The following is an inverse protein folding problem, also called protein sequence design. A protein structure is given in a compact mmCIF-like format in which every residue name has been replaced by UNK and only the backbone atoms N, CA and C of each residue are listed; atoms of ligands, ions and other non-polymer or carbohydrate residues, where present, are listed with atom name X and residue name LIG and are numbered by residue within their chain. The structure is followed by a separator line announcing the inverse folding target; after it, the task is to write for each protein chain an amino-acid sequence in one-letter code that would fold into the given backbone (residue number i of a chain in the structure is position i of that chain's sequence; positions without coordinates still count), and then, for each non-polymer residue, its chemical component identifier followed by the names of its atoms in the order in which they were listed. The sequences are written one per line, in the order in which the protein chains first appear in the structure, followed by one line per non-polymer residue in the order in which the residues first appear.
data_IF_125619819418
#
_entry.id   IF_125619819418
#
_cell.length_a   1.000
_cell.length_b   1.000
_cell.length_c   1.000
_cell.angle_alpha   90.00
_cell.angle_beta   90.00
_cell.angle_gamma   90.00
#
_symmetry.space_group_name_H-M   'P 1'
#
loop_
_entity.id
_entity.type
_entity.pdbx_description
1 polymer ?
#
# COMPACT_ATOMS: atom_id res chain seq x y z
N UNK A 1 13.32 -28.97 -3.20
CA UNK A 1 13.48 -28.76 -4.09
C UNK A 1 11.97 -28.09 -4.01
N UNK A 2 11.00 -27.51 -3.32
CA UNK A 2 10.11 -26.95 -3.17
C UNK A 2 10.09 -25.64 -3.98
N UNK A 3 10.98 -24.76 -4.19
CA UNK A 3 11.24 -23.85 -5.25
C UNK A 3 11.28 -23.83 -6.89
N UNK A 4 11.08 -25.20 -7.01
CA UNK A 4 10.98 -25.61 -9.03
C UNK A 4 9.61 -26.14 -8.75
N UNK A 5 8.93 -26.68 -7.75
CA UNK A 5 7.79 -27.29 -7.73
C UNK A 5 6.51 -26.79 -7.70
N UNK A 6 6.82 -25.35 -6.48
CA UNK A 6 5.81 -24.46 -5.83
C UNK A 6 6.26 -22.97 -6.23
N UNK A 7 6.94 -22.61 -7.11
CA UNK A 7 7.44 -21.37 -7.34
C UNK A 7 6.75 -20.13 -7.10
N UNK A 8 5.64 -20.63 -7.09
CA UNK A 8 4.58 -19.42 -6.95
C UNK A 8 4.49 -18.98 -5.43
N UNK A 9 4.59 -19.45 -4.37
CA UNK A 9 4.28 -19.64 -3.20
C UNK A 9 5.57 -18.10 -2.26
N UNK A 10 7.02 -18.10 -3.15
CA UNK A 10 7.88 -17.17 -2.48
C UNK A 10 7.72 -16.13 -3.64
N UNK A 11 6.95 -16.13 -4.18
CA UNK A 11 6.74 -14.41 -5.27
C UNK A 11 6.53 -13.32 -4.82
N UNK A 12 6.96 -12.66 -4.88
CA UNK A 12 6.77 -10.81 -4.25
C UNK A 12 6.60 -10.35 -5.53
N UNK A 13 5.44 -9.83 -6.43
CA UNK A 13 5.56 -8.94 -7.47
C UNK A 13 5.23 -7.43 -7.67
N UNK A 14 5.49 -6.33 -8.49
CA UNK A 14 4.65 -5.33 -8.54
C UNK A 14 4.11 -5.28 -10.33
N UNK A 15 2.94 -4.59 -10.05
CA UNK A 15 1.99 -4.32 -11.61
C UNK A 15 1.67 -3.05 -11.19
N UNK A 16 2.15 -2.55 -12.62
CA UNK A 16 1.88 -0.71 -12.99
C UNK A 16 1.18 -0.73 -14.64
N UNK A 17 0.21 0.00 -14.43
CA UNK A 17 -0.43 0.15 -15.97
C UNK A 17 -0.80 1.84 -15.90
N UNK A 18 -0.33 2.41 -16.73
CA UNK A 18 -0.33 3.94 -16.83
C UNK A 18 -1.66 4.14 -18.58
N UNK A 19 -2.04 4.84 -18.62
CA UNK A 19 -3.10 5.38 -19.63
C UNK A 19 -3.07 6.29 -19.86
N UNK A 20 -2.39 7.81 -20.61
CA UNK A 20 -3.15 8.93 -20.94
C UNK A 20 -4.06 8.81 -21.75
N UNK A 21 -4.95 9.69 -21.76
CA UNK A 21 -6.10 10.31 -22.99
C UNK A 21 -6.45 11.49 -23.16
N UNK A 22 -7.08 11.76 -24.00
CA UNK A 22 -7.50 13.47 -24.30
C UNK A 22 -9.01 13.31 -24.06
N UNK A 23 -9.37 14.17 -22.87
CA UNK A 23 -10.81 14.59 -22.86
C UNK A 23 -11.12 15.71 -23.39
N UNK A 24 -10.86 17.13 -24.25
CA UNK A 24 -11.05 17.45 -25.08
C UNK A 24 -10.11 18.34 -25.55
N UNK A 25 -10.16 18.25 -26.55
CA UNK A 25 -8.66 18.94 -27.51
C UNK A 25 -8.55 20.32 -27.61
N UNK A 26 -9.88 21.27 -27.82
CA UNK A 26 -10.17 22.34 -28.49
C UNK A 26 -9.61 23.27 -26.79
N UNK A 27 -10.33 22.45 -25.69
CA UNK A 27 -9.86 23.18 -24.56
C UNK A 27 -8.30 23.14 -23.96
N UNK A 28 -7.48 22.08 -24.67
CA UNK A 28 -6.33 21.02 -24.31
C UNK A 28 -6.62 20.63 -23.05
N UNK A 29 -7.44 19.78 -22.93
CA UNK A 29 -7.73 19.17 -21.54
C UNK A 29 -7.34 17.67 -21.81
N UNK A 30 -6.38 17.42 -20.86
CA UNK A 30 -6.16 15.88 -21.30
C UNK A 30 -6.05 14.66 -19.45
N UNK A 31 -5.74 13.58 -19.90
CA UNK A 31 -5.92 13.09 -18.25
C UNK A 31 -5.38 11.51 -18.53
N UNK A 32 -4.68 11.24 -17.40
CA UNK A 32 -4.44 10.04 -17.39
C UNK A 32 -4.56 8.89 -15.92
N UNK A 33 -5.21 7.73 -15.96
CA UNK A 33 -4.94 6.77 -15.55
C UNK A 33 -3.94 5.99 -15.04
N UNK A 34 -3.85 5.47 -13.86
CA UNK A 34 -2.86 4.94 -13.51
C UNK A 34 -3.42 4.10 -11.61
N UNK A 35 -3.03 2.86 -12.59
CA UNK A 35 -3.27 1.47 -11.16
C UNK A 35 -1.96 1.03 -11.11
N UNK A 36 -1.51 0.76 -9.54
CA UNK A 36 -0.38 0.07 -9.25
C UNK A 36 -1.08 -1.03 -8.41
N UNK A 37 -0.44 -2.19 -8.15
CA UNK A 37 -0.40 -3.44 -7.24
C UNK A 37 0.96 -4.07 -6.96
N UNK A 38 1.06 -3.78 -5.88
CA UNK A 38 2.21 -4.56 -5.06
C UNK A 38 1.73 -5.69 -3.89
N UNK A 39 2.65 -6.59 -4.15
CA UNK A 39 2.61 -7.82 -3.35
C UNK A 39 3.68 -8.20 -2.94
N UNK A 40 4.19 -8.35 -1.67
CA UNK A 40 5.47 -8.44 -0.73
C UNK A 40 5.10 -9.67 0.02
N UNK A 41 3.87 -10.50 0.36
CA UNK A 41 3.17 -11.21 0.54
C UNK A 41 3.92 -12.82 0.31
N UNK A 42 4.77 -13.75 0.93
CA UNK A 42 4.55 -15.24 1.15
C UNK A 42 3.26 -16.00 0.92
N UNK A 43 3.18 -17.08 0.38
CA UNK A 43 1.94 -17.67 0.71
C UNK A 43 2.36 -18.08 2.07
N UNK A 44 0.55 -18.28 2.86
CA UNK A 44 0.39 -18.76 4.13
C UNK A 44 1.24 -20.35 4.28
N UNK A 45 0.43 -21.50 2.98
CA UNK A 45 1.24 -22.51 3.18
C UNK A 45 3.27 -22.08 3.45
N UNK A 46 3.37 -22.05 2.86
CA UNK A 46 4.66 -21.32 2.54
C UNK A 46 5.77 -21.23 4.00
N UNK A 47 4.98 -20.38 4.51
CA UNK A 47 4.95 -19.59 5.13
C UNK A 47 5.25 -20.55 6.99
N UNK A 48 4.14 -21.30 6.85
CA UNK A 48 3.97 -22.22 7.67
C UNK A 48 5.16 -23.18 7.58
N UNK A 49 5.84 -23.60 6.54
CA UNK A 49 6.96 -24.53 6.21
C UNK A 49 8.38 -23.74 6.49
N UNK A 50 8.40 -22.62 6.21
CA UNK A 50 9.28 -21.72 5.45
C UNK A 50 9.17 -20.44 6.35
N UNK A 51 9.67 -20.21 7.71
CA UNK A 51 9.12 -18.57 8.07
C UNK A 51 10.31 -17.65 7.58
N UNK A 52 10.55 -17.66 6.54
CA UNK A 52 11.49 -16.39 5.98
C UNK A 52 10.90 -15.78 5.65
N UNK A 53 11.64 -14.22 5.52
CA UNK A 53 10.54 -13.22 5.30
C UNK A 53 11.54 -12.74 3.83
N UNK A 54 10.57 -12.49 2.91
CA UNK A 54 11.95 -11.86 2.06
C UNK A 54 12.57 -10.60 1.80
N UNK A 55 13.79 -10.77 1.49
CA UNK A 55 14.26 -9.83 1.84
C UNK A 55 15.28 -9.63 2.78
N UNK A 56 15.29 -10.59 3.85
CA UNK A 56 16.10 -11.27 4.68
C UNK A 56 16.53 -11.98 4.83
N UNK A 57 17.75 -12.55 5.34
CA UNK A 57 18.37 -13.54 5.84
C UNK A 57 18.97 -13.17 7.27
N UNK A 58 18.70 -14.95 7.64
CA UNK A 58 19.20 -15.06 9.36
C UNK A 58 20.67 -14.54 9.67
N UNK A 59 21.76 -14.16 8.99
CA UNK A 59 22.65 -13.85 9.01
C UNK A 59 22.91 -12.42 8.48
N UNK A 60 22.06 -11.75 8.12
CA UNK A 60 21.85 -10.24 7.58
C UNK A 60 20.41 -9.72 8.40
N UNK A 61 20.76 -9.13 9.44
CA UNK A 61 19.93 -8.41 10.07
C UNK A 61 19.53 -7.30 9.58
N UNK A 62 19.77 -6.76 8.98
CA UNK A 62 19.44 -5.24 8.17
C UNK A 62 18.73 -5.58 7.13
N UNK A 63 18.20 -6.53 6.77
CA UNK A 63 17.60 -7.49 5.50
C UNK A 63 18.33 -6.24 4.07
N UNK A 64 17.51 -5.98 3.30
CA UNK A 64 17.79 -5.74 1.57
C UNK A 64 17.59 -4.30 2.00
N UNK A 65 18.63 -3.48 2.59
CA UNK A 65 18.44 -2.23 3.01
C UNK A 65 19.92 -1.42 2.26
N UNK A 66 19.92 0.31 2.40
CA UNK A 66 21.20 0.64 2.43
C UNK A 66 20.63 1.88 3.06
N UNK A 67 21.73 2.01 4.10
CA UNK A 67 21.46 3.40 4.93
C UNK A 67 20.45 3.29 6.05
N UNK A 68 19.99 1.98 6.05
CA UNK A 68 18.58 1.81 7.11
C UNK A 68 17.34 2.17 6.05
N UNK A 69 17.84 2.91 4.79
CA UNK A 69 16.21 2.95 3.95
C UNK A 69 16.11 1.11 3.19
N UNK A 70 14.89 0.88 3.37
CA UNK A 70 13.99 -0.42 2.24
C UNK A 70 14.56 -0.10 0.69
N UNK A 71 15.39 -0.90 0.26
CA UNK A 71 15.22 -0.71 -0.95
C UNK A 71 14.99 -1.39 -2.26
N UNK A 72 13.64 -2.18 -1.45
CA UNK A 72 12.05 -2.62 -1.93
C UNK A 72 11.10 -1.66 -2.80
N UNK A 73 9.95 -2.60 -2.94
CA UNK A 73 8.66 -1.64 -3.01
C UNK A 73 8.41 -0.86 -1.64
N UNK A 74 7.55 0.34 -1.26
CA UNK A 74 7.89 1.49 -0.24
C UNK A 74 7.09 1.04 0.42
N UNK A 75 5.77 -0.48 0.06
CA UNK A 75 5.55 -0.81 1.22
C UNK A 75 6.23 -1.63 2.16
N UNK A 76 8.05 -1.98 1.90
CA UNK A 76 8.41 -2.70 2.87
C UNK A 76 8.34 -4.55 2.05
N UNK A 77 8.37 -5.31 3.03
CA UNK A 77 7.65 -6.97 2.58
C UNK A 77 6.65 -7.13 3.62
N UNK A 78 6.30 -8.23 3.02
CA UNK A 78 4.96 -8.94 4.04
C UNK A 78 3.60 -8.48 3.84
N UNK A 79 3.42 -7.63 2.69
CA UNK A 79 2.10 -6.69 2.88
C UNK A 79 1.68 -6.43 1.41
N UNK A 80 0.22 -5.77 1.18
CA UNK A 80 -0.28 -5.58 -0.05
C UNK A 80 -0.37 -4.00 -0.06
N UNK A 81 -0.13 -3.55 -1.53
CA UNK A 81 -0.75 -2.33 -1.63
C UNK A 81 -1.65 -2.36 -2.76
N UNK A 82 -3.02 -1.83 -3.05
CA UNK A 82 -3.45 -1.34 -4.61
C UNK A 82 -3.57 0.36 -4.36
N UNK A 83 -3.03 0.82 -5.78
CA UNK A 83 -3.42 2.05 -5.54
C UNK A 83 -4.14 2.54 -7.06
N UNK A 84 -4.92 3.64 -6.72
CA UNK A 84 -5.42 3.77 -8.31
C UNK A 84 -5.62 5.44 -8.49
N UNK A 85 -5.31 5.98 -9.80
CA UNK A 85 -4.85 7.65 -9.92
C UNK A 85 -5.76 8.03 -10.68
N UNK A 86 -6.27 9.31 -11.10
CA UNK A 86 -7.19 9.65 -12.18
C UNK A 86 -6.76 11.62 -11.69
N UNK A 87 -5.80 11.89 -12.88
CA UNK A 87 -5.33 13.07 -12.99
C UNK A 87 -5.97 13.40 -14.42
N UNK A 88 -6.25 15.17 -14.30
CA UNK A 88 -6.80 15.93 -15.16
C UNK A 88 -5.66 16.95 -15.29
N UNK A 89 -5.21 17.25 -16.63
CA UNK A 89 -4.54 18.50 -17.01
C UNK A 89 -5.47 19.22 -17.78
N UNK A 90 -5.26 20.71 -17.14
CA UNK A 90 -5.85 21.48 -18.76
C UNK A 90 -4.70 22.81 -18.43
N UNK A 91 -5.33 23.91 -19.07
CA UNK A 91 -4.18 25.16 -19.18
C UNK A 91 -3.53 25.60 -18.04
N UNK A 92 -4.29 25.72 -17.11
CA UNK A 92 -4.33 26.52 -15.52
C UNK A 92 -4.14 26.14 -14.38
N UNK A 93 -4.12 24.56 -14.75
CA UNK A 93 -3.38 23.72 -13.66
C UNK A 93 -3.54 21.81 -13.63
N UNK A 94 -3.92 21.19 -12.64
CA UNK A 94 -3.57 19.77 -12.80
C UNK A 94 -4.77 19.71 -11.52
N UNK A 95 -5.54 18.71 -11.62
CA UNK A 95 -6.20 17.78 -10.05
C UNK A 95 -6.17 16.59 -10.11
N UNK A 96 -6.05 16.03 -9.27
CA UNK A 96 -5.94 14.70 -8.74
C UNK A 96 -7.32 14.27 -8.12
N UNK A 97 -7.15 12.81 -8.40
CA UNK A 97 -8.06 12.10 -6.84
C UNK A 97 -7.39 10.87 -7.09
N UNK A 98 -7.48 9.72 -5.65
CA UNK A 98 -6.57 8.97 -5.70
C UNK A 98 -7.66 7.79 -4.67
N UNK A 99 -7.32 6.51 -4.71
CA UNK A 99 -7.93 5.77 -3.66
C UNK A 99 -6.77 4.59 -3.65
N UNK A 100 -6.11 4.67 -2.54
CA UNK A 100 -5.57 3.55 -1.80
C UNK A 100 -5.79 2.53 -0.83
N UNK A 101 -5.32 1.40 -0.89
CA UNK A 101 -5.44 0.41 0.02
C UNK A 101 -4.22 0.13 0.63
N UNK A 102 -3.81 -0.78 1.79
CA UNK A 102 -2.77 -1.06 2.08
C UNK A 102 -2.98 -2.16 2.87
N UNK A 103 -2.48 -2.86 3.09
CA UNK A 103 -2.38 -3.97 4.34
C UNK A 103 -0.77 -4.28 4.41
N UNK A 104 -0.49 -3.45 5.71
CA UNK A 104 1.24 -3.74 6.42
C UNK A 104 1.22 -5.34 6.84
N UNK A 105 2.18 -5.99 6.97
CA UNK A 105 3.07 -6.86 7.78
C UNK A 105 2.03 -8.13 8.01
N UNK A 106 0.94 -8.42 6.96
CA UNK A 106 0.30 -9.74 6.70
C UNK A 106 0.85 -10.79 7.30
N UNK A 107 2.34 -10.66 6.89
CA UNK A 107 3.08 -12.37 6.90
C UNK A 107 3.71 -12.27 8.60
N UNK A 108 3.88 -11.58 9.09
CA UNK A 108 4.01 -10.76 10.78
C UNK A 108 3.22 -11.03 11.51
N UNK A 109 2.25 -10.99 11.05
CA UNK A 109 0.33 -11.35 11.69
C UNK A 109 0.01 -13.18 11.34
N UNK A 110 0.44 -13.33 10.33
CA UNK A 110 -0.10 -14.62 10.16
C UNK A 110 1.14 -15.41 10.63
N UNK A 111 2.48 -15.27 11.09
CA UNK A 111 3.17 -15.99 12.12
C UNK A 111 2.82 -16.11 13.48
N UNK A 112 2.67 -15.04 13.98
CA UNK A 112 2.16 -14.97 15.05
C UNK A 112 1.24 -15.29 15.21
N UNK A 113 0.20 -15.70 14.61
CA UNK A 113 -1.13 -16.05 14.60
C UNK A 113 -0.70 -17.66 14.89
N UNK A 114 0.14 -18.38 13.93
CA UNK A 114 0.59 -19.76 14.05
C UNK A 114 0.83 -20.26 15.64
N UNK A 115 2.60 -19.79 15.73
CA UNK A 115 3.12 -19.85 16.78
C UNK A 115 2.31 -19.66 18.14
N UNK A 116 1.32 -19.28 18.40
CA UNK A 116 0.42 -18.97 19.75
C UNK A 116 -0.75 -19.64 19.59
N UNK A 117 -0.66 -21.22 18.69
CA UNK A 117 -2.07 -22.10 18.76
C UNK A 117 -0.86 -23.15 19.41
N UNK A 118 -1.69 -23.85 20.01
CA UNK A 118 -1.47 -25.58 20.50
C UNK A 118 -1.30 -26.14 19.11
N UNK A 119 -0.30 -26.87 18.95
CA UNK A 119 -0.33 -28.01 17.62
C UNK A 119 -1.66 -29.01 17.52
N UNK A 120 -2.27 -28.51 16.85
CA UNK A 120 -3.69 -29.73 16.88
C UNK A 120 -4.82 -28.94 16.40
N UNK A 121 -5.15 -27.43 16.47
CA UNK A 121 -6.29 -26.95 16.60
C UNK A 121 -6.34 -26.04 15.36
N UNK A 122 -5.78 -26.60 14.18
CA UNK A 122 -5.29 -25.51 13.20
C UNK A 122 -6.69 -24.92 12.48
N UNK A 123 -8.05 -25.43 12.90
CA UNK A 123 -9.50 -24.90 12.31
C UNK A 123 -9.79 -23.81 12.59
N UNK A 124 -9.69 -23.64 13.90
CA UNK A 124 -10.16 -22.32 14.24
C UNK A 124 -9.21 -20.91 14.19
N UNK A 125 -8.21 -21.32 14.05
CA UNK A 125 -6.96 -20.63 13.41
C UNK A 125 -7.14 -19.49 12.05
N UNK A 126 -7.66 -20.45 10.70
CA UNK A 126 -7.77 -20.11 10.06
C UNK A 126 -9.13 -18.80 9.89
N UNK A 127 -9.97 -18.60 11.05
CA UNK A 127 -10.99 -17.76 10.92
C UNK A 127 -10.40 -16.93 11.87
N UNK A 128 -10.01 -17.01 12.64
CA UNK A 128 -9.41 -15.76 13.41
C UNK A 128 -8.37 -15.11 13.03
N UNK A 129 -7.32 -15.96 11.91
CA UNK A 129 -6.76 -14.70 11.05
C UNK A 129 -6.95 -13.57 10.33
N UNK A 130 -7.94 -13.90 9.54
CA UNK A 130 -8.79 -12.62 8.87
C UNK A 130 -9.09 -11.48 9.37
N UNK A 131 -8.96 -12.07 10.71
CA UNK A 131 -10.17 -11.04 11.75
C UNK A 131 -8.97 -9.88 12.10
N UNK A 132 -7.48 -9.96 12.28
CA UNK A 132 -6.10 -9.52 12.66
C UNK A 132 -5.69 -8.37 12.03
N UNK A 133 -5.78 -8.44 10.36
CA UNK A 133 -4.92 -7.73 9.71
C UNK A 133 -5.66 -6.44 10.13
N UNK A 134 -4.23 -5.46 9.87
CA UNK A 134 -4.34 -3.96 9.54
C UNK A 134 -4.89 -3.46 8.30
N UNK A 135 -5.79 -2.42 8.62
CA UNK A 135 -6.14 -1.96 6.82
C UNK A 135 -5.94 -0.67 6.48
N UNK A 136 -5.69 0.10 5.73
CA UNK A 136 -5.39 1.39 5.69
C UNK A 136 -6.03 1.65 3.90
N UNK A 137 -7.05 2.58 4.31
CA UNK A 137 -7.91 2.94 2.99
C UNK A 137 -7.98 4.16 3.01
N UNK A 138 -7.15 5.21 1.93
CA UNK A 138 -7.73 6.44 1.92
C UNK A 138 -8.14 7.06 0.42
N UNK A 139 -9.00 7.95 0.67
CA UNK A 139 -9.22 8.67 -1.04
C UNK A 139 -8.79 10.14 -0.63
N UNK A 140 -8.08 10.64 -1.57
CA UNK A 140 -7.87 11.98 -1.82
C UNK A 140 -8.05 13.07 -3.15
N UNK A 141 -8.32 13.92 -2.77
CA UNK A 141 -8.10 14.97 -3.98
C UNK A 141 -7.53 15.88 -3.61
N UNK A 142 -6.30 16.43 -4.80
CA UNK A 142 -5.02 17.33 -4.95
C UNK A 142 -5.94 18.30 -6.00
N UNK A 143 -5.63 19.48 -5.77
CA UNK A 143 -5.52 20.25 -7.12
C UNK A 143 -4.92 21.15 -7.37
N UNK A 144 -3.56 21.93 -8.08
CA UNK A 144 -2.73 22.73 -8.09
C UNK A 144 -3.46 24.16 -9.77
N UNK A 145 -3.15 25.06 -9.26
CA UNK A 145 -3.95 26.45 -10.30
C UNK A 145 -1.98 27.07 -10.49
N UNK A 146 -2.12 27.11 -11.55
CA UNK A 146 -1.04 28.14 -11.93
C UNK A 146 -1.79 29.62 -12.15
N UNK A 147 -1.27 30.49 -10.90
CA UNK A 147 -1.94 32.01 -10.93
C UNK A 147 -1.66 32.56 -12.08
N UNK A 148 0.31 32.62 -11.87
CA UNK A 148 0.79 33.00 -12.62
C UNK A 148 2.26 31.85 -13.22
N UNK A 149 2.84 31.96 -14.24
CA UNK A 149 3.93 31.62 -14.62
C UNK A 149 4.66 31.06 -13.92
N UNK A 150 5.21 31.76 -12.82
CA UNK A 150 6.03 31.61 -11.70
C UNK A 150 5.60 31.53 -10.23
N UNK A 151 3.78 31.87 -9.73
CA UNK A 151 3.07 31.51 -8.90
C UNK A 151 2.28 30.32 -8.96
N UNK A 152 2.06 29.55 -8.37
CA UNK A 152 1.30 28.18 -7.78
C UNK A 152 0.49 27.81 -6.97
N UNK A 153 -0.62 27.98 -6.93
CA UNK A 153 -1.59 27.67 -5.81
C UNK A 153 -1.87 26.03 -5.54
N UNK A 154 -2.17 25.65 -4.50
CA UNK A 154 -2.43 24.10 -4.26
C UNK A 154 -3.10 24.30 -3.12
N UNK A 155 -4.02 22.76 -2.92
CA UNK A 155 -4.74 22.32 -2.17
C UNK A 155 -5.15 21.05 -2.30
N UNK A 156 -5.70 20.38 -1.48
CA UNK A 156 -6.28 18.83 -1.24
C UNK A 156 -6.57 18.68 -0.02
N UNK A 157 -7.38 17.50 -0.04
CA UNK A 157 -8.36 16.88 0.89
C UNK A 157 -8.09 15.51 0.73
N UNK A 158 -7.80 14.95 1.84
CA UNK A 158 -8.12 13.23 1.88
C UNK A 158 -8.44 12.88 3.13
N UNK A 159 -9.32 11.60 3.10
CA UNK A 159 -9.57 11.25 4.50
C UNK A 159 -9.15 9.71 4.37
N UNK A 160 -8.76 9.53 5.28
CA UNK A 160 -7.69 7.64 5.93
C UNK A 160 -8.77 7.38 7.07
N UNK A 161 -9.44 5.95 6.57
CA UNK A 161 -9.68 4.97 7.59
C UNK A 161 -8.56 3.59 7.94
N UNK A 162 -8.00 4.02 8.66
CA UNK A 162 -7.03 2.86 9.66
C UNK A 162 -7.82 1.41 10.34
N UNK A 163 -7.96 0.46 9.52
CA UNK A 163 -8.71 -0.52 10.90
C UNK A 163 -7.63 -1.04 11.32
N UNK A 164 -7.78 -1.91 12.72
CA UNK A 164 -6.71 -2.54 13.69
C UNK A 164 -5.21 -1.83 13.73
N UNK A 165 -5.51 -0.51 14.03
CA UNK A 165 -4.25 0.05 14.12
C UNK A 165 -2.87 -0.47 15.24
N UNK A 166 -3.51 -0.75 15.73
CA UNK A 166 -2.26 -1.12 17.10
C UNK A 166 -2.46 -2.97 17.36
N UNK A 167 -2.56 -3.35 15.94
CA UNK A 167 -2.20 -5.07 16.10
C UNK A 167 -3.50 -6.15 16.84
N UNK A 168 -4.24 -5.00 17.54
CA UNK A 168 -4.91 -6.09 18.16
C UNK A 168 -5.54 -7.50 18.06
N UNK A 169 -5.41 -8.44 18.82
CA UNK A 169 -5.34 -10.11 18.49
C UNK A 169 -7.04 -10.46 19.03
N UNK A 170 -7.44 -9.00 19.32
CA UNK A 170 -8.68 -9.42 20.16
C UNK A 170 -9.60 -8.77 19.13
N UNK A 171 -10.39 -9.83 18.54
CA UNK A 171 -11.39 -9.78 17.35
C UNK A 171 -12.63 -8.67 17.90
N UNK A 172 -12.89 -8.36 19.39
CA UNK A 172 -14.06 -7.69 19.93
C UNK A 172 -13.53 -6.25 20.40
N UNK A 173 -12.52 -6.06 20.18
CA UNK A 173 -11.99 -4.80 20.58
C UNK A 173 -11.47 -3.96 19.03
N UNK A 174 -11.91 -4.05 17.57
CA UNK A 174 -11.77 -3.27 16.80
C UNK A 174 -11.76 -2.17 16.76
N UNK A 175 -10.49 -1.37 16.88
CA UNK A 175 -10.15 0.44 16.89
C UNK A 175 -10.17 0.45 15.03
N UNK A 176 -10.65 1.58 14.97
CA UNK A 176 -10.76 2.25 13.74
C UNK A 176 -10.38 3.84 13.93
N UNK A 177 -8.95 4.22 13.38
CA UNK A 177 -8.86 5.62 13.00
C UNK A 177 -9.38 5.96 12.17
N UNK A 178 -10.03 6.96 12.17
CA UNK A 178 -10.45 7.72 10.88
C UNK A 178 -9.79 9.14 10.65
N UNK A 179 -9.03 9.76 9.71
CA UNK A 179 -8.86 10.95 10.00
C UNK A 179 -9.25 11.62 8.57
N UNK A 180 -9.61 13.13 8.74
CA UNK A 180 -9.29 14.52 7.25
C UNK A 180 -8.49 14.62 7.63
N UNK A 181 -7.47 15.29 6.29
CA UNK A 181 -6.52 16.34 6.39
C UNK A 181 -6.96 16.93 5.13
N UNK A 182 -6.59 18.23 5.51
CA UNK A 182 -6.68 19.54 4.38
C UNK A 182 -4.91 20.02 4.08
N UNK A 183 -5.06 20.06 2.68
CA UNK A 183 -3.67 20.48 2.57
C UNK A 183 -3.69 22.02 2.27
N UNK A 184 -3.02 22.30 2.13
CA UNK A 184 -2.52 23.78 1.24
C UNK A 184 -1.10 24.49 1.23
N UNK A 185 -1.15 24.65 -0.02
CA UNK A 185 0.55 24.90 -0.42
C UNK A 185 0.40 25.67 -1.64
N UNK A 186 1.65 26.64 -1.16
CA UNK A 186 2.26 27.66 -2.73
C UNK A 186 3.79 27.49 -2.70
N UNK A 187 3.54 27.31 -4.00
CA UNK A 187 4.79 27.51 -4.53
C UNK A 187 5.22 28.78 -5.63
N UNK A 188 6.87 29.25 -5.31
CA UNK A 188 7.28 29.89 -6.07
C UNK A 188 8.18 29.55 -6.74
N UNK A 189 8.42 29.62 -7.90
CA UNK A 189 9.28 29.63 -9.15
C UNK A 189 9.72 30.77 -9.38
N UNK A 190 11.46 30.67 -9.22
CA UNK A 190 12.61 31.68 -10.07
C UNK A 190 12.53 31.51 -11.04
#
# INVERSE_FOLDING_TARGET
NSYITHYWHAFVYTFGAKKGFIINQKNNISGNIIFEWNNTEMSQDFQVNWPYNFGFHHQVTHGYTNKGQWLGSGIGYGGQSQYLELNVYYPKGKSLIYLTRYNPDNNMLFRESISTSPRGENTELHEKTWNYFKGIFAIGFDTEFFITDSFIFGGGLSYIKIVNPTYNLNPYIYQTIKSCNIKINFKYQL
#
